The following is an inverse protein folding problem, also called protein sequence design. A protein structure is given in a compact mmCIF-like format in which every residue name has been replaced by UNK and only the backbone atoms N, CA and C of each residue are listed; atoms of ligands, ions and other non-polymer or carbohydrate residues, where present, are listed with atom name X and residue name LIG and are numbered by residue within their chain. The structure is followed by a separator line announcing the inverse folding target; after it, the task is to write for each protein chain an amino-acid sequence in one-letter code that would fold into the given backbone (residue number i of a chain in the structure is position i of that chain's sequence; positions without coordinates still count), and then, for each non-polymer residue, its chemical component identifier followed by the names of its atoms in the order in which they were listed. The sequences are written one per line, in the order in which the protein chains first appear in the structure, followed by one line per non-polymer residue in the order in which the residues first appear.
data_IF_331248288938
#
_entry.id   IF_331248288938
#
_cell.length_a   1.000
_cell.length_b   1.000
_cell.length_c   1.000
_cell.angle_alpha   90.00
_cell.angle_beta   90.00
_cell.angle_gamma   90.00
#
_symmetry.space_group_name_H-M   'P 1'
#
loop_
_entity.id
_entity.type
_entity.pdbx_description
1 polymer ?
#
# COMPACT_ATOMS: atom_id res chain seq x y z
N UNK A 1 -16.25 -27.10 11.56
CA UNK A 1 -16.83 -27.11 9.69
C UNK A 1 -16.15 -26.06 9.52
N UNK A 2 -15.60 -26.53 8.21
CA UNK A 2 -15.28 -25.02 7.18
C UNK A 2 -16.43 -25.08 6.19
N UNK A 3 -16.44 -23.30 5.95
CA UNK A 3 -17.25 -22.66 5.60
C UNK A 3 -17.05 -22.49 4.31
N UNK A 4 -17.50 -22.91 3.21
CA UNK A 4 -17.17 -23.31 1.58
C UNK A 4 -17.48 -22.39 0.43
N UNK A 5 -18.36 -21.22 1.35
CA UNK A 5 -18.89 -20.40 1.08
C UNK A 5 -18.50 -19.26 0.39
N UNK A 6 -17.87 -19.12 -0.75
CA UNK A 6 -16.90 -17.59 -1.33
C UNK A 6 -17.87 -16.27 -1.13
N UNK A 7 -16.72 -15.38 -0.52
CA UNK A 7 -16.62 -13.91 -0.64
C UNK A 7 -17.04 -13.61 -2.07
N UNK A 8 -17.62 -12.91 -2.50
CA UNK A 8 -18.03 -12.53 -4.05
C UNK A 8 -18.56 -11.04 -3.96
N UNK A 9 -18.01 -10.38 -5.03
CA UNK A 9 -18.03 -9.07 -5.44
C UNK A 9 -16.95 -8.17 -6.21
N UNK A 10 -16.08 -8.83 -6.34
CA UNK A 10 -15.01 -8.30 -6.91
C UNK A 10 -15.14 -8.69 -8.42
N UNK A 11 -15.15 -7.62 -9.66
CA UNK A 11 -15.19 -8.04 -10.81
C UNK A 11 -14.07 -9.00 -11.99
N UNK A 12 -13.04 -8.43 -11.24
CA UNK A 12 -11.85 -9.29 -11.50
C UNK A 12 -11.14 -10.28 -10.06
N UNK A 13 -10.02 -10.39 -10.65
CA UNK A 13 -9.06 -11.35 -9.88
C UNK A 13 -8.95 -10.67 -8.39
N UNK A 14 -9.11 -11.15 -7.55
CA UNK A 14 -8.36 -10.77 -6.31
C UNK A 14 -6.76 -11.08 -6.41
N UNK A 15 -5.76 -10.07 -6.00
CA UNK A 15 -4.82 -10.19 -6.01
C UNK A 15 -4.19 -10.64 -4.50
N UNK A 16 -4.20 -9.62 -3.39
CA UNK A 16 -4.31 -9.91 -2.21
C UNK A 16 -5.09 -9.50 -1.57
N UNK A 17 -4.76 -9.79 -0.19
CA UNK A 17 -5.84 -10.00 0.79
C UNK A 17 -5.16 -9.93 2.85
N UNK A 18 -5.51 -9.23 3.20
CA UNK A 18 -4.76 -8.45 4.85
C UNK A 18 -5.96 -8.21 5.34
N UNK A 19 -5.54 -9.21 6.71
CA UNK A 19 -6.91 -9.26 8.39
C UNK A 19 -6.14 -7.65 8.45
N UNK A 20 -7.45 -6.86 9.20
CA UNK A 20 -7.37 -5.86 10.13
C UNK A 20 -6.31 -6.04 10.91
N UNK A 21 -5.02 -4.82 11.20
CA UNK A 21 -4.42 -5.54 12.55
C UNK A 21 -5.53 -4.77 13.99
N UNK A 22 -6.41 -4.05 14.05
CA UNK A 22 -6.94 -4.13 15.15
C UNK A 22 -8.29 -4.47 15.21
N UNK A 23 -9.08 -4.95 14.07
CA UNK A 23 -10.53 -5.65 13.99
C UNK A 23 -10.68 -6.86 13.74
N UNK A 24 -10.23 -7.82 14.58
CA UNK A 24 -10.26 -9.45 14.45
C UNK A 24 -11.18 -9.89 13.26
N UNK A 25 -11.90 -9.30 13.13
CA UNK A 25 -12.82 -9.37 12.06
C UNK A 25 -13.26 -9.53 10.42
N UNK A 26 -12.32 -8.54 10.36
CA UNK A 26 -12.05 -7.25 9.27
C UNK A 26 -11.37 -7.74 8.22
N UNK A 27 -11.40 -7.56 7.09
CA UNK A 27 -9.83 -7.82 6.20
C UNK A 27 -10.84 -6.99 5.09
N UNK A 28 -9.26 -6.95 4.51
CA UNK A 28 -8.88 -6.01 3.21
C UNK A 28 -9.29 -6.89 1.94
N UNK A 29 -9.41 -6.67 1.15
CA UNK A 29 -9.24 -7.28 -0.63
C UNK A 29 -8.57 -6.28 -1.94
N UNK A 30 -7.69 -6.41 -2.41
CA UNK A 30 -7.02 -5.93 -3.68
C UNK A 30 -7.89 -6.69 -5.03
N UNK A 31 -7.59 -5.71 -5.98
CA UNK A 31 -8.18 -6.48 -7.27
C UNK A 31 -7.86 -5.82 -8.37
N UNK A 32 -8.07 -6.70 -9.65
CA UNK A 32 -7.17 -6.29 -10.68
C UNK A 32 -8.95 -5.49 -11.28
N UNK A 33 -9.63 -5.54 -10.71
CA UNK A 33 -10.79 -4.54 -11.05
C UNK A 33 -11.00 -3.18 -10.75
N UNK A 34 -9.70 -2.83 -10.21
CA UNK A 34 -8.67 -1.26 -9.80
C UNK A 34 -9.92 -1.21 -8.02
N UNK A 35 -10.73 -1.99 -7.94
CA UNK A 35 -10.91 -1.97 -6.35
C UNK A 35 -10.16 -2.71 -5.38
N UNK A 36 -10.68 -1.65 -4.05
CA UNK A 36 -10.16 -2.23 -2.26
C UNK A 36 -11.62 -2.22 -1.73
N UNK A 37 -11.66 -3.08 -1.15
CA UNK A 37 -12.68 -3.66 -0.84
C UNK A 37 -12.30 -4.50 1.18
N UNK A 38 -13.46 -3.49 1.71
CA UNK A 38 -13.33 -4.16 3.54
C UNK A 38 -14.51 -5.24 3.42
N UNK A 39 -14.40 -6.04 4.22
CA UNK A 39 -15.23 -7.18 4.78
C UNK A 39 -15.72 -7.24 5.78
N UNK A 40 -16.18 -7.89 6.54
CA UNK A 40 -16.72 -8.24 7.95
C UNK A 40 -16.83 -9.58 7.79
N UNK A 41 -15.94 -10.89 8.25
CA UNK A 41 -16.36 -12.16 8.17
C UNK A 41 -17.60 -12.83 8.90
N UNK A 42 -17.74 -11.51 10.29
CA UNK A 42 -19.59 -12.13 10.52
C UNK A 42 -20.63 -11.89 10.14
N UNK A 43 -20.42 -11.23 8.62
CA UNK A 43 -21.59 -10.84 7.86
C UNK A 43 -22.04 -12.00 6.75
N UNK A 44 -23.35 -12.78 7.43
CA UNK A 44 -23.60 -13.76 6.66
C UNK A 44 -24.20 -13.51 4.99
N UNK A 45 -24.02 -12.18 4.65
CA UNK A 45 -24.53 -11.58 3.21
C UNK A 45 -22.86 -12.20 2.25
N UNK A 46 -21.81 -12.07 2.90
CA UNK A 46 -20.79 -11.74 2.33
C UNK A 46 -20.21 -10.94 0.90
N UNK A 47 -20.82 -9.63 1.25
CA UNK A 47 -21.27 -8.73 0.73
C UNK A 47 -20.08 -7.68 1.13
N UNK A 48 -19.06 -7.40 0.41
CA UNK A 48 -18.40 -5.95 1.04
C UNK A 48 -18.81 -4.52 1.56
N UNK A 49 -18.68 -4.79 3.19
CA UNK A 49 -19.48 -3.53 3.58
C UNK A 49 -18.61 -2.01 3.29
N UNK A 50 -17.49 -2.49 2.34
CA UNK A 50 -17.04 -1.24 2.12
C UNK A 50 -16.77 -1.04 0.84
N UNK A 51 -16.46 -0.14 -0.18
CA UNK A 51 -15.90 -0.82 -2.10
C UNK A 51 -15.81 0.69 -2.29
N UNK A 52 -13.78 1.02 -3.11
CA UNK A 52 -13.58 1.90 -3.57
C UNK A 52 -12.69 1.78 -4.13
N UNK A 53 -12.78 2.14 -5.87
CA UNK A 53 -12.32 2.27 -6.85
C UNK A 53 -11.10 3.12 -6.58
N UNK A 54 -9.76 2.56 -5.89
CA UNK A 54 -8.85 3.41 -5.84
C UNK A 54 -7.98 3.83 -7.07
N UNK A 55 -7.79 2.78 -7.98
CA UNK A 55 -6.77 2.95 -9.27
C UNK A 55 -7.92 2.36 -10.63
N UNK A 56 -7.13 3.38 -11.57
CA UNK A 56 -7.68 2.98 -12.87
C UNK A 56 -7.22 1.66 -13.43
N UNK A 57 -6.14 1.04 -13.11
CA UNK A 57 -5.58 0.36 -13.11
C UNK A 57 -5.65 -1.10 -11.80
N UNK A 58 -5.09 -2.23 -12.33
CA UNK A 58 -5.40 -3.83 -11.54
C UNK A 58 -4.23 -2.87 -9.87
N UNK A 59 -4.53 -3.26 -9.21
CA UNK A 59 -4.54 -3.14 -7.65
C UNK A 59 -4.20 -4.27 -6.88
N UNK A 60 -2.38 -4.46 -6.94
CA UNK A 60 -1.82 -5.98 -6.97
C UNK A 60 -1.81 -5.87 -5.33
N UNK A 61 -1.30 -5.18 -4.60
CA UNK A 61 -0.83 -5.18 -2.89
C UNK A 61 -1.32 -4.12 -2.45
N UNK A 62 -1.80 -4.65 -1.13
CA UNK A 62 -1.96 -3.65 -0.11
C UNK A 62 -0.97 -3.99 1.34
N UNK A 63 -0.73 -2.55 2.10
CA UNK A 63 -0.71 -2.41 3.49
C UNK A 63 -1.23 -2.18 4.39
N UNK A 64 -1.89 -2.87 5.22
CA UNK A 64 -2.29 -2.45 6.76
C UNK A 64 -1.14 -1.68 7.55
N UNK A 65 -1.77 -0.44 8.37
CA UNK A 65 -1.15 0.15 9.15
C UNK A 65 -1.14 -0.43 10.42
N UNK A 66 -0.03 -1.26 11.01
CA UNK A 66 -0.02 -1.98 12.58
C UNK A 66 -0.85 -0.91 13.22
N UNK A 67 0.36 0.18 13.21
CA UNK A 67 0.26 0.95 14.42
C UNK A 67 -0.60 2.29 14.26
N UNK A 68 -1.19 2.77 12.61
CA UNK A 68 -2.13 3.47 12.79
C UNK A 68 -3.41 2.26 11.78
N UNK A 69 -4.24 1.92 12.70
CA UNK A 69 -4.91 0.92 11.79
C UNK A 69 -6.14 1.46 11.12
N UNK A 70 -6.61 2.87 10.81
CA UNK A 70 -7.19 3.55 9.87
C UNK A 70 -6.15 4.00 8.60
N UNK A 71 -5.03 3.63 8.43
CA UNK A 71 -4.37 3.43 7.24
C UNK A 71 -4.07 2.92 6.61
N UNK A 72 -4.43 2.78 5.23
CA UNK A 72 -4.14 1.54 4.09
C UNK A 72 -3.22 1.91 3.21
N UNK A 73 -2.53 1.63 3.07
CA UNK A 73 -1.45 1.48 1.62
C UNK A 73 -1.95 0.73 0.59
N UNK A 74 -1.72 1.31 -0.91
CA UNK A 74 -2.10 0.25 -1.65
C UNK A 74 -1.39 0.46 -3.01
N UNK A 75 -0.89 -0.56 -4.14
CA UNK A 75 0.03 -0.46 -4.94
C UNK A 75 -0.49 -0.53 -6.45
N UNK A 76 -0.64 -0.12 -7.20
CA UNK A 76 -1.16 -0.49 -8.63
C UNK A 76 -0.18 -0.47 -9.68
N UNK A 77 -0.85 -1.39 -10.98
CA UNK A 77 -0.02 -1.33 -12.40
C UNK A 77 0.61 -0.42 -13.25
N UNK A 78 0.15 1.06 -12.47
CA UNK A 78 0.93 1.73 -13.28
C UNK A 78 2.05 2.51 -12.58
N UNK A 79 2.17 2.02 -11.68
CA UNK A 79 3.18 2.11 -10.42
C UNK A 79 3.15 3.16 -9.86
N UNK A 80 1.64 3.66 -9.52
CA UNK A 80 1.01 4.61 -8.02
C UNK A 80 0.65 3.97 -6.83
N UNK A 81 1.55 4.16 -6.29
CA UNK A 81 0.76 3.91 -5.02
C UNK A 81 0.75 4.69 -3.80
N UNK A 82 -0.64 4.51 -3.02
CA UNK A 82 -1.31 5.60 -2.52
C UNK A 82 -1.66 5.13 -1.15
N UNK A 83 -1.71 6.16 -0.07
CA UNK A 83 -2.09 5.83 1.10
C UNK A 83 -3.13 6.68 1.80
N UNK A 84 -4.34 5.85 2.01
CA UNK A 84 -6.44 5.74 2.07
C UNK A 84 -6.37 5.90 4.11
N UNK A 85 -7.39 7.11 4.12
CA UNK A 85 -7.52 6.93 5.57
C UNK A 85 -9.25 6.40 5.40
N UNK A 86 -9.71 5.19 5.81
CA UNK A 86 -10.23 4.09 5.98
C UNK A 86 -11.80 5.09 6.67
N UNK A 87 -11.36 5.86 7.18
CA UNK A 87 -12.80 6.74 8.00
C UNK A 87 -13.51 7.83 7.16
N UNK A 88 -12.27 7.89 5.92
CA UNK A 88 -13.31 8.68 5.00
C UNK A 88 -13.92 7.52 3.87
N UNK A 89 -14.10 6.59 3.97
CA UNK A 89 -14.52 5.33 3.04
C UNK A 89 -16.27 4.92 3.71
N UNK A 90 -17.21 5.64 2.88
CA UNK A 90 -18.09 5.36 3.02
C UNK A 90 -18.90 4.12 2.96
N UNK A 91 -19.94 3.15 3.69
CA UNK A 91 -20.18 1.67 3.15
C UNK A 91 -21.25 2.03 1.47
N UNK A 92 -21.07 0.72 1.47
CA UNK A 92 -21.42 0.44 0.09
C UNK A 92 -22.85 1.02 0.17
N UNK A 93 -23.36 0.91 0.89
CA UNK A 93 -24.91 1.37 1.08
C UNK A 93 -25.62 2.63 1.17
N UNK A 94 -24.83 3.54 1.03
CA UNK A 94 -24.91 4.74 0.85
C UNK A 94 -24.85 5.50 -0.13
N UNK A 95 -25.84 5.34 -1.20
CA UNK A 95 -26.29 5.68 -2.82
C UNK A 95 -26.27 6.75 -3.02
N UNK A 96 -25.63 7.79 -2.04
CA UNK A 96 -25.44 9.22 -2.33
C UNK A 96 -23.69 9.72 -1.87
N UNK A 97 -23.09 9.54 -2.60
CA UNK A 97 -22.50 11.05 -2.72
C UNK A 97 -21.36 10.38 -4.10
N UNK A 98 -21.62 11.40 -5.47
CA UNK A 98 -20.38 11.73 -6.07
C UNK A 98 -19.14 12.12 -5.81
N UNK A 99 -18.62 12.19 -4.65
CA UNK A 99 -17.73 12.36 -3.94
C UNK A 99 -16.23 11.03 -3.79
N UNK A 100 -16.01 10.79 -4.80
CA UNK A 100 -14.54 9.55 -4.90
C UNK A 100 -13.69 9.94 -3.09
N UNK A 101 -13.53 9.02 -2.42
CA UNK A 101 -12.00 8.90 -1.59
C UNK A 101 -11.04 9.48 -2.25
N UNK A 102 -10.71 11.05 -1.63
CA UNK A 102 -9.12 10.87 -2.08
C UNK A 102 -8.26 10.37 -0.78
N UNK A 103 -7.07 9.67 -1.76
CA UNK A 103 -5.70 9.34 -1.12
C UNK A 103 -5.36 11.07 -0.33
N UNK A 104 -4.89 10.35 1.34
CA UNK A 104 -3.88 11.08 1.83
C UNK A 104 -2.81 11.51 1.22
N UNK A 105 -2.39 10.56 0.83
CA UNK A 105 -0.89 10.82 -0.06
C UNK A 105 -1.03 9.66 -1.80
N UNK A 106 -0.41 10.12 -2.66
CA UNK A 106 -0.47 9.26 -3.40
C UNK A 106 1.15 9.86 -4.29
N UNK A 107 1.58 9.07 -4.51
CA UNK A 107 3.28 8.80 -5.29
C UNK A 107 3.30 8.48 -7.18
N UNK A 108 3.79 9.02 -7.70
CA UNK A 108 3.95 8.38 -9.12
C UNK A 108 5.43 8.49 -9.41
N UNK A 109 6.05 7.71 -7.93
CA UNK A 109 7.88 7.63 -8.89
C UNK A 109 8.47 6.80 -9.19
N UNK A 110 7.59 5.31 -9.64
CA UNK A 110 7.97 4.10 -10.20
C UNK A 110 7.34 4.03 -11.48
N UNK A 111 7.95 3.32 -12.11
CA UNK A 111 7.94 3.79 -13.78
C UNK A 111 6.71 1.75 -14.56
N UNK A 112 6.75 1.00 -13.27
CA UNK A 112 6.28 0.12 -13.47
C UNK A 112 5.48 -0.20 -12.51
N UNK A 113 4.72 -1.36 -12.52
CA UNK A 113 3.84 -1.69 -11.82
C UNK A 113 4.38 -2.20 -10.29
N UNK A 114 3.61 -1.67 -9.15
CA UNK A 114 3.69 -1.80 -8.00
C UNK A 114 3.70 -3.62 -7.78
N UNK A 115 4.70 -3.75 -6.95
CA UNK A 115 5.09 -5.56 -6.57
C UNK A 115 5.10 -5.94 -4.93
N UNK A 116 4.96 -5.01 -4.47
CA UNK A 116 5.14 -4.99 -2.70
C UNK A 116 4.89 -4.09 -2.02
N UNK A 117 4.80 -3.59 -0.91
CA UNK A 117 3.87 -2.38 0.09
C UNK A 117 4.18 -2.82 1.17
N UNK A 118 4.50 -2.52 2.11
CA UNK A 118 4.96 -2.72 3.60
C UNK A 118 5.20 -1.44 4.66
N UNK A 119 4.21 -1.48 5.57
CA UNK A 119 4.42 -0.71 6.75
C UNK A 119 5.67 -0.93 7.25
N UNK A 120 6.52 0.06 7.87
CA UNK A 120 7.31 -0.49 9.57
C UNK A 120 6.76 -0.42 10.22
N UNK A 121 7.37 -1.95 10.73
CA UNK A 121 6.36 -2.67 12.20
C UNK A 121 6.27 -1.80 13.30
N UNK A 122 7.20 -0.44 13.70
CA UNK A 122 7.11 0.06 14.58
C UNK A 122 7.17 1.78 14.52
N UNK A 123 7.31 1.92 13.50
CA UNK A 123 7.37 3.18 12.88
C UNK A 123 5.76 3.59 11.83
N UNK A 124 4.92 4.74 12.39
CA UNK A 124 4.03 4.76 11.42
C UNK A 124 3.38 5.92 10.30
N UNK A 125 4.87 6.35 9.88
CA UNK A 125 5.66 7.16 8.81
C UNK A 125 6.24 6.71 7.99
N UNK A 126 6.64 6.02 8.12
CA UNK A 126 8.16 4.41 7.28
C UNK A 126 6.91 3.56 6.59
N UNK A 127 7.43 3.49 5.23
CA UNK A 127 6.70 2.95 4.27
C UNK A 127 7.82 1.98 3.00
N UNK A 128 7.59 0.95 3.02
CA UNK A 128 8.64 0.01 1.63
C UNK A 128 7.66 -0.37 0.78
N UNK A 129 8.29 0.19 -0.57
CA UNK A 129 7.89 -0.22 -1.68
C UNK A 129 8.62 -0.61 -2.33
N UNK A 130 8.20 -1.67 -3.47
CA UNK A 130 9.24 -2.65 -4.45
C UNK A 130 8.46 -2.55 -5.91
N UNK A 131 9.00 -2.33 -6.95
CA UNK A 131 7.84 -1.68 -8.44
C UNK A 131 8.89 -2.62 -9.30
N UNK A 132 8.32 -3.32 -9.99
CA UNK A 132 8.82 -3.85 -11.28
C UNK A 132 10.04 -2.88 -12.25
N UNK A 133 9.95 -1.73 -11.92
CA UNK A 133 11.12 -1.25 -12.34
C UNK A 133 12.58 -1.34 -11.55
N UNK A 134 13.06 -2.49 -11.04
CA UNK A 134 13.83 -3.10 -10.06
C UNK A 134 14.44 -1.40 -9.32
N UNK A 135 13.35 -1.28 -8.62
CA UNK A 135 13.91 -0.49 -7.48
C UNK A 135 13.18 -0.61 -6.03
N UNK A 136 13.66 -0.68 -5.30
CA UNK A 136 13.24 -0.74 -3.74
C UNK A 136 12.99 0.50 -3.08
N UNK A 137 12.25 1.33 -2.56
CA UNK A 137 12.07 2.49 -2.39
C UNK A 137 11.84 2.89 -0.36
N UNK A 138 12.33 3.23 0.17
CA UNK A 138 11.44 3.71 1.88
C UNK A 138 11.21 5.28 1.31
N UNK A 139 9.81 5.52 2.11
CA UNK A 139 9.14 6.88 2.42
C UNK A 139 9.01 6.85 3.37
N UNK A 140 9.01 8.36 3.94
CA UNK A 140 8.74 8.63 5.51
C UNK A 140 7.81 9.71 4.87
N UNK A 141 6.29 9.12 5.50
CA UNK A 141 5.50 10.09 5.01
C UNK A 141 4.73 11.74 6.20
N UNK A 142 6.11 11.46 7.09
CA UNK A 142 6.21 12.75 7.96
C UNK A 142 6.75 13.76 7.67
N UNK A 143 7.60 13.69 6.26
CA UNK A 143 8.25 14.90 6.23
C UNK A 143 7.37 15.77 5.12
N UNK A 144 7.95 16.80 5.89
CA UNK A 144 6.70 18.01 5.58
C UNK A 144 7.75 18.75 4.19
N UNK A 145 7.20 19.69 3.19
CA UNK A 145 7.71 20.79 2.65
C UNK A 145 8.01 21.49 3.32
N UNK A 146 9.47 21.93 3.75
CA UNK A 146 9.68 23.55 3.89
C UNK A 146 9.64 24.34 3.00
N UNK A 147 8.70 25.34 3.00
CA UNK A 147 8.60 26.18 1.29
C UNK A 147 10.16 26.94 1.42
N UNK A 148 10.69 27.01 1.86
CA UNK A 148 12.25 27.84 2.15
C UNK A 148 13.19 26.95 0.90
N UNK A 149 13.09 25.23 1.85
CA UNK A 149 14.12 24.79 0.83
C UNK A 149 13.79 24.34 -0.28
N UNK A 150 12.60 24.32 -1.00
CA UNK A 150 11.73 24.31 -1.87
C UNK A 150 12.37 24.98 -3.26
N UNK A 151 12.77 26.65 -3.11
CA UNK A 151 13.16 27.41 -4.06
C UNK A 151 14.89 26.94 -4.16
N UNK A 152 15.69 26.43 -3.46
CA UNK A 152 17.44 26.23 -3.24
C UNK A 152 17.13 24.96 -3.54
N UNK A 153 16.70 23.84 -4.08
CA UNK A 153 17.00 22.56 -4.79
C UNK A 153 16.36 22.48 -6.36
N UNK A 154 17.26 23.27 -7.10
CA UNK A 154 16.59 24.02 -8.34
C UNK A 154 17.91 22.90 -9.43
N UNK A 155 17.84 21.70 -8.55
CA UNK A 155 18.74 20.71 -9.52
C UNK A 155 18.60 19.22 -9.47
N UNK A 156 17.11 19.16 -8.69
CA UNK A 156 16.76 17.48 -9.12
C UNK A 156 14.84 17.58 -8.92
N UNK A 157 14.71 18.23 -10.00
CA UNK A 157 12.91 18.26 -10.39
C UNK A 157 12.56 16.55 -10.49
N UNK A 158 11.64 16.19 -10.09
CA UNK A 158 10.77 14.89 -9.45
C UNK A 158 11.34 13.98 -8.63
N UNK A 159 12.16 14.55 -7.77
CA UNK A 159 11.87 13.44 -6.51
C UNK A 159 11.48 13.82 -5.23
N UNK A 160 10.10 13.51 -5.21
CA UNK A 160 9.27 13.87 -3.48
C UNK A 160 10.26 13.93 -2.33
N UNK A 161 10.17 14.67 -1.52
CA UNK A 161 10.98 14.77 -0.11
C UNK A 161 11.07 13.77 0.65
N UNK A 162 9.76 13.06 0.82
CA UNK A 162 9.39 12.00 1.47
C UNK A 162 10.15 10.72 0.98
N UNK A 163 10.64 10.68 -0.24
CA UNK A 163 11.65 9.70 -0.69
C UNK A 163 13.24 9.57 0.25
N UNK A 164 13.28 8.73 0.97
CA UNK A 164 14.49 8.42 1.93
C UNK A 164 15.77 7.40 1.28
N UNK A 165 14.90 6.93 0.20
CA UNK A 165 16.03 5.99 -0.09
C UNK A 165 15.62 5.20 -1.16
N UNK A 166 16.59 4.45 -1.89
CA UNK A 166 16.43 3.67 -3.30
C UNK A 166 17.35 3.04 -3.43
N UNK A 167 16.55 1.46 -3.72
CA UNK A 167 17.61 0.71 -3.68
C UNK A 167 17.45 -0.36 -5.20
N UNK A 168 18.24 -1.23 -6.02
CA UNK A 168 18.39 -1.46 -6.99
C UNK A 168 18.41 -3.01 -6.90
N UNK A 169 17.71 -3.79 -7.00
CA UNK A 169 17.58 -5.56 -7.50
C UNK A 169 16.71 -5.89 -8.49
N UNK A 170 17.39 -6.54 -9.30
CA UNK A 170 17.06 -7.19 -10.44
C UNK A 170 15.55 -7.70 -10.51
N UNK A 171 14.40 -7.67 -11.15
CA UNK A 171 13.12 -7.92 -11.42
C UNK A 171 12.62 -8.57 -9.95
N UNK A 172 12.87 -7.67 -8.55
CA UNK A 172 12.13 -7.61 -7.51
C UNK A 172 10.64 -7.90 -7.44
N UNK A 173 10.74 -9.00 -6.33
CA UNK A 173 9.24 -9.29 -6.06
C UNK A 173 8.09 -8.82 -5.21
N UNK A 174 8.83 -8.83 -3.80
CA UNK A 174 8.93 -8.49 -2.64
C UNK A 174 9.53 -8.39 -1.62
N UNK A 175 9.31 -6.99 -0.89
CA UNK A 175 10.13 -6.95 0.63
C UNK A 175 9.72 -7.19 1.67
N UNK A 176 10.75 -7.48 3.10
CA UNK A 176 10.12 -7.48 4.28
C UNK A 176 10.95 -6.74 4.82
N UNK A 177 10.06 -6.14 5.78
CA UNK A 177 10.86 -5.73 7.29
C UNK A 177 11.72 -6.61 8.13
N UNK A 178 12.38 -6.73 8.57
CA UNK A 178 12.21 -7.75 9.77
C UNK A 178 11.75 -6.94 11.26
N UNK A 179 11.13 -8.17 11.53
CA UNK A 179 10.07 -7.49 12.75
C UNK A 179 10.91 -7.09 14.19
N UNK A 180 12.38 -7.73 14.36
CA UNK A 180 13.05 -7.33 15.54
C UNK A 180 14.37 -6.53 15.33
N UNK A 181 14.39 -6.31 14.19
CA UNK A 181 16.03 -5.64 14.17
C UNK A 181 15.78 -4.56 12.88
N UNK A 182 15.56 -3.24 14.11
CA UNK A 182 15.46 -2.18 13.06
C UNK A 182 16.03 -2.07 11.98
N UNK A 183 15.50 -1.32 10.85
CA UNK A 183 15.72 -1.06 9.50
C UNK A 183 16.83 -2.26 8.88
N UNK A 184 16.54 -3.67 8.80
CA UNK A 184 16.44 -4.76 8.38
C UNK A 184 15.76 -4.66 7.39
N UNK A 185 16.12 -5.17 5.83
CA UNK A 185 15.19 -5.62 5.02
C UNK A 185 15.62 -6.59 4.57
N UNK A 186 14.62 -8.06 3.96
CA UNK A 186 14.68 -8.89 3.27
C UNK A 186 14.09 -8.53 1.95
N UNK A 187 14.42 -8.80 0.63
CA UNK A 187 14.17 -8.50 -1.02
C UNK A 187 14.29 -9.91 -1.44
N UNK A 188 13.19 -10.31 -2.04
CA UNK A 188 13.14 -11.31 -3.44
C UNK A 188 13.36 -10.22 -4.94
N UNK A 189 14.26 -11.71 -5.93
CA UNK A 189 14.45 -11.10 -6.70
C UNK A 189 14.81 -11.99 -7.93
N UNK A 190 14.82 -11.71 -9.06
CA UNK A 190 15.49 -12.91 -10.01
C UNK A 190 16.60 -13.62 -10.06
N UNK A 191 17.55 -12.89 -9.53
CA UNK A 191 18.75 -14.13 -9.11
C UNK A 191 18.66 -14.18 -7.61
N UNK A 192 17.60 -14.21 -6.85
CA UNK A 192 17.33 -14.87 -5.35
C UNK A 192 16.98 -13.78 -4.77
N UNK A 193 17.94 -13.64 -3.54
CA UNK A 193 17.38 -12.84 -2.46
C UNK A 193 18.18 -12.16 -1.79
N UNK A 194 18.13 -10.96 -1.15
CA UNK A 194 19.17 -10.19 -0.73
C UNK A 194 18.46 -9.95 1.33
N UNK A 195 19.02 -9.59 1.89
CA UNK A 195 19.38 -8.65 3.48
C UNK A 195 20.05 -8.04 3.52
N UNK A 196 19.37 -6.66 3.89
CA UNK A 196 20.60 -5.20 4.29
C UNK A 196 19.69 -4.58 5.15
N UNK A 197 20.49 -3.98 5.47
CA UNK A 197 20.02 -3.02 6.51
C UNK A 197 20.35 -1.44 6.22
N UNK A 198 19.18 -0.65 6.49
CA UNK A 198 19.41 0.65 5.87
C UNK A 198 20.19 1.36 7.06
N UNK A 199 20.17 2.69 6.47
CA UNK A 199 20.81 3.37 7.43
C UNK A 199 20.23 4.68 7.91
N UNK A 200 19.31 4.57 7.27
CA UNK A 200 18.21 6.07 7.35
C UNK A 200 17.01 5.81 8.53
N UNK A 201 16.44 4.41 8.77
CA UNK A 201 15.54 3.50 9.99
C UNK A 201 15.87 3.15 10.58
#
# INVERSE_FOLDING_TARGET
MTDTTPYTGHKGTVEELQWSPSEKHVFASASNDGTVKIWDARSKSRKAAVSVQVSKTDVNVLSWSHQTAHLLASGADDGEWAVWDLRQWKPSTSMSSDVKPSPVASYNFHKEQITSVEWHPTDDSIVLVCAADNTLTLWDLAVELDDEESRDTAGVQDVPPQLLFVHYMEQIKEAHWHPQIPGTIMATGGSGFGVFKTISV
#
